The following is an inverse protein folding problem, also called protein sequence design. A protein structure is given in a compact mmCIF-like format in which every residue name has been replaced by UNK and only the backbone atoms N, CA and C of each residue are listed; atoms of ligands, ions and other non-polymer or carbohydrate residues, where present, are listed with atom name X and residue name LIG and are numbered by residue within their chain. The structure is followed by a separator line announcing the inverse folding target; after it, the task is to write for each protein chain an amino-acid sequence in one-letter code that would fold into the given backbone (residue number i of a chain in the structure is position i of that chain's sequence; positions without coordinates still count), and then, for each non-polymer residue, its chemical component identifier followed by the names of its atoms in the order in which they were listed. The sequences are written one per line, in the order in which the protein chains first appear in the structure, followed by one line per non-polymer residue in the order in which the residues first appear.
data_IF_965562262794
#
_entry.id   IF_965562262794
#
_cell.length_a   1.000
_cell.length_b   1.000
_cell.length_c   1.000
_cell.angle_alpha   90.00
_cell.angle_beta   90.00
_cell.angle_gamma   90.00
#
_symmetry.space_group_name_H-M   'P 1'
#
loop_
_entity.id
_entity.type
_entity.pdbx_description
1 polymer ?
#
# COMPACT_ATOMS: atom_id res chain seq x y z
N UNK A 1 -4.91 -8.37 -12.70
CA UNK A 1 -4.92 -7.99 -11.47
C UNK A 1 -4.07 -7.01 -11.42
N UNK A 2 -2.61 -6.59 -11.75
CA UNK A 2 -1.81 -5.74 -11.90
C UNK A 2 -2.35 -4.59 -12.50
N UNK A 3 -2.85 -4.50 -13.29
CA UNK A 3 -3.15 -2.93 -13.92
C UNK A 3 -4.90 -2.37 -12.62
N UNK A 4 -5.79 -3.66 -12.15
CA UNK A 4 -6.50 -2.65 -11.24
C UNK A 4 -6.09 -2.42 -10.04
N UNK A 5 -4.62 -2.78 -9.92
CA UNK A 5 -4.24 -2.29 -8.25
C UNK A 5 -3.46 -1.12 -9.02
N UNK A 6 -3.13 -0.85 -9.57
CA UNK A 6 -2.50 0.34 -10.53
C UNK A 6 -3.23 1.37 -10.76
N UNK A 7 -4.52 1.11 -10.78
CA UNK A 7 -6.14 2.06 -11.09
C UNK A 7 -6.72 2.26 -9.90
N UNK A 8 -6.38 1.88 -8.73
CA UNK A 8 -7.03 1.58 -7.57
C UNK A 8 -5.49 2.74 -6.44
N UNK A 9 -4.36 2.45 -6.86
CA UNK A 9 -2.93 3.53 -6.39
C UNK A 9 -3.51 4.41 -6.32
N UNK A 10 -3.92 4.95 -7.92
CA UNK A 10 -4.12 6.31 -8.60
C UNK A 10 -5.65 6.79 -7.77
N UNK A 11 -6.52 6.05 -6.89
CA UNK A 11 -7.72 6.83 -6.62
C UNK A 11 -6.99 7.80 -5.19
N UNK A 12 -5.47 7.14 -4.74
CA UNK A 12 -5.32 7.57 -3.36
C UNK A 12 -4.31 8.64 -3.54
N UNK A 13 -4.76 9.90 -3.26
CA UNK A 13 -4.27 11.03 -3.33
C UNK A 13 -2.34 11.23 -3.33
N UNK A 14 -2.50 10.77 -1.93
CA UNK A 14 -0.69 10.60 -1.19
C UNK A 14 0.21 9.64 -1.94
N UNK A 15 -0.47 8.69 -3.07
CA UNK A 15 0.11 7.23 -3.23
C UNK A 15 0.75 7.80 -4.70
N UNK A 16 -0.42 8.41 -5.20
CA UNK A 16 -0.67 9.31 -6.49
C UNK A 16 0.38 10.04 -6.64
N UNK A 17 1.23 10.71 -5.94
CA UNK A 17 1.88 11.72 -6.43
C UNK A 17 3.78 10.83 -6.35
N UNK A 18 3.52 9.82 -5.47
CA UNK A 18 4.64 8.85 -5.09
C UNK A 18 5.10 8.11 -6.33
N UNK A 19 3.50 7.40 -6.75
CA UNK A 19 4.38 6.49 -8.10
C UNK A 19 4.44 7.24 -9.26
N UNK A 20 4.36 8.18 -9.56
CA UNK A 20 4.94 9.43 -10.37
C UNK A 20 5.74 9.78 -10.59
N UNK A 21 6.95 9.22 -9.18
CA UNK A 21 7.74 9.41 -9.23
C UNK A 21 8.91 8.31 -9.35
N UNK A 22 8.29 7.42 -9.29
CA UNK A 22 8.79 5.71 -8.67
C UNK A 22 8.83 5.20 -10.58
N UNK A 23 9.86 4.30 -10.39
CA UNK A 23 9.93 3.84 -11.62
C UNK A 23 9.11 2.77 -11.91
N UNK A 24 8.55 2.57 -13.41
CA UNK A 24 7.53 1.70 -13.45
C UNK A 24 8.25 -0.03 -13.25
N UNK A 25 9.13 -0.17 -13.21
CA UNK A 25 9.72 -1.29 -13.08
C UNK A 25 9.65 -2.08 -11.51
N UNK A 26 10.39 -0.24 -10.65
CA UNK A 26 10.08 -0.65 -9.06
C UNK A 26 9.01 -0.68 -8.53
N UNK A 27 7.39 0.00 -8.91
CA UNK A 27 6.33 -0.34 -9.16
C UNK A 27 5.65 -1.81 -9.46
N UNK A 28 5.94 -1.89 -10.56
CA UNK A 28 5.81 -3.25 -10.70
C UNK A 28 6.29 -4.62 -9.81
N UNK A 29 7.63 -4.38 -9.38
CA UNK A 29 7.89 -5.24 -8.34
C UNK A 29 7.09 -5.69 -7.27
N UNK A 30 7.02 -4.75 -6.69
CA UNK A 30 5.83 -3.98 -5.41
C UNK A 30 4.60 -4.37 -5.22
N UNK A 31 4.22 -4.20 -7.10
CA UNK A 31 2.70 -5.07 -7.20
C UNK A 31 2.96 -6.44 -6.95
N UNK A 32 3.86 -6.75 -7.38
CA UNK A 32 3.93 -8.46 -7.60
C UNK A 32 4.40 -9.18 -6.00
N UNK A 33 5.28 -8.54 -5.10
CA UNK A 33 5.52 -8.62 -4.20
C UNK A 33 4.17 -8.74 -3.09
N UNK A 34 3.48 -7.68 -3.31
CA UNK A 34 1.96 -7.53 -2.47
C UNK A 34 0.91 -8.51 -2.97
N UNK A 35 1.32 -9.05 -4.09
CA UNK A 35 0.27 -9.82 -4.82
C UNK A 35 0.79 -11.14 -4.20
N UNK A 36 1.78 -11.58 -4.09
CA UNK A 36 2.21 -13.06 -3.54
C UNK A 36 1.98 -13.57 -1.97
N UNK A 37 1.83 -12.09 -1.14
CA UNK A 37 1.48 -11.86 -0.15
C UNK A 37 0.42 -11.99 0.08
N UNK A 38 0.08 -11.37 -0.50
CA UNK A 38 -2.13 -11.76 -0.49
C UNK A 38 -2.54 -13.49 -0.64
N UNK A 39 -1.93 -13.43 -1.72
CA UNK A 39 -1.99 -15.06 -1.90
C UNK A 39 -1.69 -15.98 -0.74
N UNK A 40 -0.66 -15.88 -0.57
CA UNK A 40 0.07 -16.62 0.86
C UNK A 40 -0.97 -16.36 2.49
N UNK A 41 -1.23 -14.91 2.33
CA UNK A 41 -2.31 -14.59 3.68
C UNK A 41 -3.65 -15.01 2.89
N UNK A 42 -4.10 -16.13 1.95
CA UNK A 42 -5.52 -16.21 1.47
C UNK A 42 -6.28 -15.92 1.23
N UNK A 43 -6.28 -14.57 0.31
CA UNK A 43 -6.69 -13.66 0.04
C UNK A 43 -7.62 -14.12 -1.21
N UNK A 44 -8.64 -13.88 -1.21
CA UNK A 44 -9.21 -14.43 -2.92
C UNK A 44 -10.41 -13.61 -3.29
N UNK A 45 -10.75 -13.40 -4.94
CA UNK A 45 -11.81 -12.81 -5.58
C UNK A 45 -11.68 -11.50 -5.38
N UNK A 46 -12.54 -10.22 -4.75
CA UNK A 46 -12.24 -9.13 -4.47
C UNK A 46 -10.97 -8.41 -3.70
N UNK A 47 -10.90 -9.84 -2.60
CA UNK A 47 -10.18 -8.98 -0.88
C UNK A 47 -8.80 -9.24 -1.45
N UNK A 48 -8.01 -9.95 -2.39
CA UNK A 48 -6.83 -9.80 -2.94
C UNK A 48 -6.12 -8.77 -3.46
N UNK A 49 -6.99 -8.39 -4.65
CA UNK A 49 -6.61 -6.96 -5.66
C UNK A 49 -6.55 -6.07 -4.30
N UNK A 50 -7.75 -5.90 -3.56
CA UNK A 50 -7.48 -4.94 -2.18
C UNK A 50 -6.83 -4.32 -1.43
N UNK A 51 -6.54 -6.07 -0.96
CA UNK A 51 -5.00 -6.33 0.40
C UNK A 51 -3.80 -5.80 -0.53
N UNK A 52 -3.70 -6.27 -1.72
CA UNK A 52 -2.06 -6.27 -2.67
C UNK A 52 -2.46 -4.69 -2.63
N UNK A 53 -3.53 -4.01 -2.89
CA UNK A 53 -3.15 -2.06 -3.06
C UNK A 53 -3.26 -1.79 -1.54
N UNK A 54 -3.19 -2.34 -0.43
CA UNK A 54 -2.84 -1.38 0.31
C UNK A 54 -1.32 -1.82 0.49
N UNK A 55 -1.04 -3.24 0.27
CA UNK A 55 0.00 -3.34 0.59
C UNK A 55 1.48 -2.59 -0.34
N UNK A 56 0.95 -2.82 -1.70
CA UNK A 56 1.40 -1.85 -2.52
C UNK A 56 1.72 -0.41 -2.11
N UNK A 57 0.71 0.59 -1.83
CA UNK A 57 0.53 1.30 -0.60
C UNK A 57 1.77 1.81 0.15
N UNK A 58 1.62 0.73 0.89
CA UNK A 58 2.37 0.62 1.84
C UNK A 58 4.00 0.43 1.65
N UNK A 59 4.35 -0.23 0.66
CA UNK A 59 5.65 -0.49 -0.04
C UNK A 59 5.87 1.02 -0.67
N UNK A 60 5.21 1.58 -1.37
CA UNK A 60 5.37 3.09 -2.48
C UNK A 60 5.80 3.76 -0.99
N UNK A 61 4.81 3.77 0.32
CA UNK A 61 5.28 4.94 1.35
C UNK A 61 6.69 4.88 2.00
N UNK A 62 7.02 3.33 2.05
CA UNK A 62 8.47 3.15 2.51
C UNK A 62 9.37 3.21 2.11
N UNK A 63 9.60 3.48 0.80
CA UNK A 63 10.38 3.29 -0.74
C UNK A 63 10.24 4.94 -0.71
N UNK A 64 9.51 6.00 -0.62
CA UNK A 64 9.36 7.26 -0.72
C UNK A 64 10.33 7.99 0.52
N UNK A 65 10.17 7.25 2.09
CA UNK A 65 10.73 8.40 2.83
C UNK A 65 12.11 7.42 2.91
N UNK A 66 12.37 6.22 2.11
CA UNK A 66 14.20 6.34 2.23
C UNK A 66 15.00 6.95 1.15
N UNK A 67 14.36 7.37 0.26
CA UNK A 67 15.06 7.69 -1.13
C UNK A 67 14.94 8.87 -1.22
N UNK A 68 15.80 9.94 -0.89
CA UNK A 68 16.34 11.15 -1.05
C UNK A 68 15.60 12.03 -2.36
N UNK A 69 16.54 11.53 -3.36
CA UNK A 69 16.43 12.21 -4.56
C UNK A 69 14.18 12.41 -4.64
N UNK A 70 13.43 11.56 -4.21
CA UNK A 70 11.82 12.10 -4.46
C UNK A 70 11.29 12.72 -3.09
N UNK A 71 12.49 13.34 -2.35
CA UNK A 71 12.12 14.53 -1.04
C UNK A 71 11.78 15.66 -1.08
N UNK A 72 12.59 15.83 -2.45
CA UNK A 72 12.94 18.13 -1.95
C UNK A 72 11.88 18.78 -1.95
N UNK A 73 10.53 18.40 -2.31
CA UNK A 73 9.68 19.58 -2.48
C UNK A 73 8.51 19.17 -1.20
N UNK A 74 8.58 18.26 -0.89
CA UNK A 74 7.65 17.34 0.50
C UNK A 74 7.70 17.40 1.99
N UNK A 75 9.71 17.43 2.05
CA UNK A 75 9.48 16.61 3.55
C UNK A 75 9.40 17.63 4.29
N UNK A 76 9.57 19.06 3.95
CA UNK A 76 10.15 20.03 5.10
C UNK A 76 8.57 20.34 6.07
N UNK A 77 7.25 20.09 6.11
CA UNK A 77 6.23 20.30 6.52
C UNK A 77 5.56 19.18 7.05
N UNK A 78 5.98 17.97 6.28
CA UNK A 78 5.34 16.72 6.71
C UNK A 78 5.96 16.03 7.86
N UNK A 79 7.70 15.70 7.80
CA UNK A 79 8.11 15.04 8.64
C UNK A 79 7.94 15.03 9.97
N UNK A 80 7.51 15.76 10.82
CA UNK A 80 7.40 16.36 12.18
C UNK A 80 6.41 15.28 12.86
N UNK A 81 5.26 14.73 11.97
CA UNK A 81 4.11 14.10 12.16
C UNK A 81 4.08 12.72 12.07
N UNK A 82 4.59 12.30 11.15
CA UNK A 82 4.24 10.87 10.29
C UNK A 82 5.67 9.66 10.95
N UNK A 83 7.24 10.58 11.55
CA UNK A 83 8.10 9.41 12.23
C UNK A 83 7.74 9.41 13.45
N UNK A 84 6.84 8.95 14.36
CA UNK A 84 6.53 8.76 15.56
C UNK A 84 6.15 6.97 15.76
N UNK A 85 6.35 6.05 14.64
CA UNK A 85 5.33 4.94 14.71
C UNK A 85 6.04 3.83 14.13
N UNK A 86 7.36 3.19 13.92
CA UNK A 86 8.23 2.16 13.47
C UNK A 86 8.02 1.69 12.88
N UNK A 87 7.88 1.90 11.18
CA UNK A 87 7.65 1.48 9.87
C UNK A 87 5.97 0.88 9.70
N UNK A 88 4.96 1.89 10.57
CA UNK A 88 3.69 1.14 10.42
C UNK A 88 2.83 2.34 9.73
N UNK A 89 2.50 2.80 9.05
CA UNK A 89 1.40 3.25 8.03
C UNK A 89 0.09 3.01 8.11
N UNK A 90 -1.15 3.69 7.41
CA UNK A 90 -2.81 3.41 7.52
C UNK A 90 -2.73 2.27 6.51
N UNK A 91 -1.64 2.36 5.53
CA UNK A 91 -2.06 1.45 4.61
C UNK A 91 -1.78 0.02 5.24
N UNK A 92 -0.78 0.05 5.72
CA UNK A 92 0.05 -1.53 6.91
C UNK A 92 -1.59 -1.63 7.61
N UNK A 93 -2.28 -1.02 8.40
CA UNK A 93 -3.21 -1.20 9.61
C UNK A 93 -3.74 -1.41 8.53
N UNK A 94 -4.46 -0.84 7.44
CA UNK A 94 -6.19 -1.38 6.65
C UNK A 94 -5.38 -3.06 5.78
N UNK A 95 -4.32 -2.86 5.81
CA UNK A 95 -3.66 -4.33 5.25
C UNK A 95 -4.07 -5.48 6.77
N UNK A 96 -3.42 -5.30 7.67
CA UNK A 96 -3.86 -6.28 8.78
C UNK A 96 -5.10 -6.07 9.21
N UNK A 97 -5.97 -5.36 8.91
CA UNK A 97 -7.36 -5.57 9.63
C UNK A 97 -7.73 -6.21 8.89
N UNK A 98 -7.93 -5.94 7.56
CA UNK A 98 -8.34 -7.39 6.44
C UNK A 98 -8.03 -8.83 6.90
N UNK A 99 -6.49 -8.82 7.20
CA UNK A 99 -5.93 -10.32 7.23
C UNK A 99 -6.75 -11.02 8.67
N UNK A 100 -7.08 -9.66 9.85
CA UNK A 100 -7.78 -10.47 10.79
C UNK A 100 -9.38 -10.76 10.76
N UNK A 101 -9.93 -10.10 9.51
CA UNK A 101 -11.30 -10.21 9.14
C UNK A 101 -11.62 -10.95 8.52
N UNK A 102 -10.10 -12.13 7.69
CA UNK A 102 -10.51 -13.07 6.54
C UNK A 102 -10.49 -13.98 7.54
N UNK A 103 -9.64 -14.38 8.64
CA UNK A 103 -9.35 -15.28 9.58
C UNK A 103 -10.73 -15.25 10.68
N UNK A 104 -11.17 -14.10 10.82
CA UNK A 104 -12.25 -14.14 11.80
C UNK A 104 -13.37 -14.81 11.19
N UNK A 105 -13.31 -15.30 9.75
CA UNK A 105 -14.38 -15.67 8.79
C UNK A 105 -15.65 -14.85 8.61
N UNK A 106 -15.23 -13.34 8.26
CA UNK A 106 -16.53 -12.38 8.54
C UNK A 106 -17.37 -12.28 7.15
N UNK A 107 -18.48 -12.56 7.07
CA UNK A 107 -18.78 -13.67 5.61
C UNK A 107 -18.76 -11.53 4.62
N UNK A 108 -18.99 -10.31 4.99
CA UNK A 108 -18.47 -9.15 4.84
C UNK A 108 -17.80 -8.40 5.43
N UNK A 109 -16.43 -8.66 5.10
CA UNK A 109 -15.53 -7.29 5.13
C UNK A 109 -16.07 -6.15 4.73
N UNK A 110 -16.84 -5.25 5.72
CA UNK A 110 -17.63 -3.80 5.98
C UNK A 110 -16.73 -2.65 6.06
N UNK A 111 -16.79 -1.98 5.33
CA UNK A 111 -15.70 -0.74 5.38
C UNK A 111 -16.96 0.42 5.87
N UNK A 112 -16.05 1.10 6.54
CA UNK A 112 -16.84 2.16 7.63
C UNK A 112 -16.29 3.49 6.52
#
# INVERSE_FOLDING_TARGET
MKTAIKARLELLPNIKTIIGKLDEAILNSFIEDALSQAEDDVFTEKNIVMSATYLTAHFCHVASNENSNIQEQTAAVLTVKYFDRGGSDDYLTEYLRLKRALKANTSSIRFL
#
